data_IF_569511918433
#
_entry.id   IF_569511918433
#
_cell.length_a   1.000
_cell.length_b   1.000
_cell.length_c   1.000
_cell.angle_alpha   90.00
_cell.angle_beta   90.00
_cell.angle_gamma   90.00
#
_symmetry.space_group_name_H-M   'P 1'
#
loop_
_entity.id
_entity.type
_entity.pdbx_description
1 polymer ?
#
# COMPACT_ATOMS: atom_id res chain seq x y z
N UNK A 1 8.64 -14.45 -2.70
CA UNK A 1 8.63 -13.58 -1.81
C UNK A 1 7.41 -13.46 -0.13
N UNK A 2 7.96 -13.90 0.68
CA UNK A 2 6.92 -14.25 1.92
C UNK A 2 6.15 -13.42 2.41
N UNK A 3 5.27 -13.25 2.80
CA UNK A 3 4.32 -11.84 3.40
C UNK A 3 3.80 -12.59 4.41
N UNK A 4 3.64 -12.11 5.88
CA UNK A 4 2.64 -11.95 6.53
C UNK A 4 1.54 -11.39 6.53
N UNK A 5 0.30 -11.91 6.07
CA UNK A 5 -0.87 -11.18 6.45
C UNK A 5 -1.37 -11.40 7.68
N UNK A 6 -1.58 -9.62 8.08
CA UNK A 6 -2.59 -10.07 9.19
C UNK A 6 -4.24 -9.51 8.94
N UNK A 7 -5.28 -10.14 9.90
CA UNK A 7 -6.35 -9.56 9.53
C UNK A 7 -6.72 -8.58 10.91
N UNK A 8 -6.73 -7.21 10.96
CA UNK A 8 -6.76 -6.31 11.51
C UNK A 8 -8.29 -5.73 11.51
N UNK A 9 -9.12 -5.36 12.80
CA UNK A 9 -10.26 -4.78 13.03
C UNK A 9 -10.47 -3.78 12.54
N UNK A 10 -11.59 -3.39 12.12
CA UNK A 10 -12.30 -1.91 12.09
C UNK A 10 -12.80 -1.57 12.79
N UNK A 11 -12.92 -0.06 13.32
CA UNK A 11 -13.23 0.46 14.49
C UNK A 11 -14.54 0.71 13.92
N UNK A 12 -15.03 0.80 14.78
CA UNK A 12 -16.76 1.25 14.66
C UNK A 12 -17.52 0.41 14.12
N UNK A 13 -17.27 -1.07 13.93
CA UNK A 13 -18.36 -1.81 13.14
C UNK A 13 -18.65 -3.10 14.51
N UNK A 14 -20.50 -3.03 14.12
CA UNK A 14 -21.10 -3.59 15.10
C UNK A 14 -21.24 -4.98 15.18
N UNK A 15 -20.43 -5.96 14.14
CA UNK A 15 -20.57 -7.42 14.31
C UNK A 15 -19.37 -7.61 13.26
N UNK A 16 -18.22 -8.28 14.13
CA UNK A 16 -17.43 -8.84 14.06
C UNK A 16 -17.24 -10.59 13.34
N UNK A 17 -18.36 -11.27 13.20
CA UNK A 17 -17.98 -12.51 12.10
C UNK A 17 -18.51 -11.78 11.13
N UNK A 18 -18.72 -10.90 10.30
CA UNK A 18 -18.57 -10.54 8.71
C UNK A 18 -17.42 -9.90 8.57
N UNK A 19 -16.63 -11.23 7.18
CA UNK A 19 -15.42 -10.60 6.92
C UNK A 19 -15.03 -8.68 6.49
N UNK A 20 -16.52 -8.34 6.36
CA UNK A 20 -16.21 -6.73 6.06
C UNK A 20 -15.63 -5.70 7.02
N UNK A 21 -15.77 -6.50 8.38
CA UNK A 21 -15.27 -6.24 9.23
C UNK A 21 -13.54 -5.81 9.93
N UNK A 22 -13.30 -6.65 9.16
CA UNK A 22 -11.68 -6.68 8.74
C UNK A 22 -11.09 -6.25 8.03
N UNK A 23 -9.83 -5.81 8.09
CA UNK A 23 -9.00 -5.57 7.04
C UNK A 23 -7.33 -6.15 6.31
N UNK A 24 -7.43 -6.78 5.76
CA UNK A 24 -6.42 -7.60 5.23
C UNK A 24 -5.39 -6.43 5.32
N UNK A 25 -3.95 -6.46 6.01
CA UNK A 25 -2.73 -6.17 5.71
C UNK A 25 -1.14 -7.06 5.72
N UNK A 26 -0.68 -7.12 4.25
CA UNK A 26 0.58 -8.26 4.06
C UNK A 26 1.65 -6.97 4.66
N UNK A 27 2.60 -7.43 5.92
CA UNK A 27 3.39 -7.15 6.04
C UNK A 27 4.62 -7.63 5.71
N UNK A 28 5.42 -6.81 4.97
CA UNK A 28 6.17 -7.08 3.83
C UNK A 28 7.91 -6.97 4.96
N UNK A 29 8.84 -7.24 4.41
CA UNK A 29 10.37 -7.31 5.12
C UNK A 29 10.47 -5.51 5.35
N UNK A 30 11.04 -4.99 6.40
CA UNK A 30 11.40 -3.57 6.64
C UNK A 30 12.60 -3.27 5.75
N UNK A 31 13.52 -4.01 5.80
CA UNK A 31 14.39 -3.43 5.02
C UNK A 31 14.26 -3.42 3.20
N UNK A 32 13.81 -4.35 2.72
CA UNK A 32 12.90 -4.34 1.33
C UNK A 32 11.92 -3.45 1.00
N UNK A 33 11.03 -2.73 2.11
CA UNK A 33 10.63 -1.61 1.85
C UNK A 33 11.08 -0.38 2.06
N UNK A 34 12.07 0.09 2.91
CA UNK A 34 13.17 1.11 2.40
C UNK A 34 13.72 1.15 0.53
N UNK A 35 13.77 0.11 0.18
CA UNK A 35 14.35 -0.34 -0.85
C UNK A 35 13.23 0.33 -1.97
N UNK A 36 12.59 -0.50 -1.91
CA UNK A 36 11.07 0.01 -2.71
C UNK A 36 10.57 1.44 -2.80
N UNK A 37 10.36 1.73 -1.35
CA UNK A 37 10.12 3.31 -1.48
C UNK A 37 11.13 3.86 -2.27
N UNK A 38 12.27 3.92 -2.20
CA UNK A 38 13.79 4.86 -2.66
C UNK A 38 13.21 5.00 -4.46
N UNK A 39 12.92 3.28 -5.15
CA UNK A 39 13.12 3.09 -6.20
C UNK A 39 11.46 3.96 -6.53
N UNK A 40 10.53 3.52 -6.04
CA UNK A 40 9.19 4.42 -6.52
C UNK A 40 9.28 5.81 -6.22
N UNK A 41 9.98 6.30 -5.38
CA UNK A 41 10.13 7.71 -5.67
C UNK A 41 11.20 8.37 -6.87
N UNK A 42 12.11 7.38 -7.35
CA UNK A 42 12.75 7.77 -8.42
C UNK A 42 11.84 7.49 -9.43
N UNK A 43 10.97 6.36 -9.45
CA UNK A 43 10.42 6.02 -10.91
C UNK A 43 9.31 7.56 -10.75
N UNK A 44 8.65 7.72 -9.69
CA UNK A 44 7.46 8.62 -9.69
C UNK A 44 7.97 10.23 -10.29
N UNK A 45 9.48 10.37 -9.60
CA UNK A 45 10.07 11.84 -10.48
C UNK A 45 10.55 11.79 -11.58
N UNK A 46 10.85 10.71 -12.02
CA UNK A 46 10.78 10.35 -13.96
C UNK A 46 9.57 10.60 -14.54
N UNK A 47 8.22 10.04 -13.74
CA UNK A 47 6.88 10.14 -14.48
C UNK A 47 7.23 11.30 -14.86
N UNK A 48 6.91 12.07 -13.47
CA UNK A 48 6.37 13.41 -13.83
C UNK A 48 7.20 13.92 -14.10
N UNK A 49 8.74 14.03 -14.94
CA UNK A 49 9.78 15.06 -15.51
C UNK A 49 9.23 14.20 -16.73
N UNK A 50 8.97 13.44 -17.18
CA UNK A 50 8.85 13.12 -18.48
C UNK A 50 7.39 12.97 -19.13
N UNK A 51 6.46 13.50 -18.34
CA UNK A 51 5.35 13.90 -18.59
C UNK A 51 4.12 12.69 -18.55
N UNK A 52 4.77 11.52 -18.33
CA UNK A 52 4.16 9.86 -18.20
C UNK A 52 2.92 9.96 -17.57
N UNK A 53 2.20 10.62 -16.62
CA UNK A 53 1.25 10.78 -15.45
C UNK A 53 0.30 11.41 -16.40
N UNK A 54 -1.33 10.63 -16.15
CA UNK A 54 -2.11 11.52 -16.55
C UNK A 54 -2.76 13.32 -16.03
N UNK A 55 -3.03 13.99 -16.18
CA UNK A 55 -3.15 15.45 -15.87
C UNK A 55 -4.11 15.17 -14.82
N UNK A 56 -5.03 14.15 -14.46
CA UNK A 56 -6.16 13.73 -13.37
C UNK A 56 -5.58 12.53 -12.37
N UNK A 57 -4.61 12.56 -12.67
CA UNK A 57 -3.78 11.59 -11.29
C UNK A 57 -3.73 12.32 -10.47
N UNK A 58 -4.44 11.75 -9.07
CA UNK A 58 -4.16 12.69 -7.62
C UNK A 58 -3.82 11.19 -6.86
N UNK A 59 -2.67 11.36 -6.15
CA UNK A 59 -1.70 10.70 -5.58
C UNK A 59 -2.74 9.76 -4.15
#
# INVERSE_FOLDING_TARGET
KESITIALRKEGKKDYSLPGSYRPIALENTLAKVIEKRVADLMAAAAEKHGLLPWNQMG
#
